data_IF_801700337258
#
_entry.id   IF_801700337258
#
_cell.length_a   1.000
_cell.length_b   1.000
_cell.length_c   1.000
_cell.angle_alpha   90.00
_cell.angle_beta   90.00
_cell.angle_gamma   90.00
#
_symmetry.space_group_name_H-M   'P 1'
#
loop_
_entity.id
_entity.type
_entity.pdbx_description
1 polymer ?
#
# COMPACT_ATOMS: atom_id res chain seq x y z
N UNK A 1 3.89 3.77 -20.21
CA UNK A 1 3.03 3.15 -18.81
C UNK A 1 2.71 1.51 -18.48
N UNK A 2 3.63 0.77 -18.37
CA UNK A 2 3.69 -0.56 -18.04
C UNK A 2 2.52 -1.13 -17.95
N UNK A 3 1.76 -0.75 -16.55
CA UNK A 3 0.46 -1.11 -16.31
C UNK A 3 -0.74 -1.90 -17.12
N UNK A 4 -1.07 -3.12 -16.34
CA UNK A 4 -2.15 -3.69 -17.11
C UNK A 4 -3.41 -3.07 -16.37
N UNK A 5 -3.95 -2.25 -17.44
CA UNK A 5 -4.98 -1.49 -17.08
C UNK A 5 -6.58 -2.34 -16.89
N UNK A 6 -6.90 -3.62 -17.54
CA UNK A 6 -7.45 -5.07 -17.17
C UNK A 6 -7.36 -5.23 -15.81
N UNK A 7 -6.04 -5.54 -15.24
CA UNK A 7 -5.80 -5.44 -13.74
C UNK A 7 -6.00 -5.02 -12.43
N UNK A 8 -5.77 -3.64 -13.30
CA UNK A 8 -5.99 -2.50 -12.24
C UNK A 8 -7.65 -2.24 -12.36
N UNK A 9 -8.43 -2.55 -13.24
CA UNK A 9 -10.27 -2.71 -13.44
C UNK A 9 -10.24 -3.08 -12.54
N UNK A 10 -9.86 -4.44 -12.49
CA UNK A 10 -10.05 -5.50 -11.56
C UNK A 10 -9.77 -5.51 -10.25
N UNK A 11 -9.01 -4.60 -9.81
CA UNK A 11 -8.35 -4.59 -8.50
C UNK A 11 -9.04 -4.08 -7.64
N UNK A 12 -9.67 -2.59 -8.20
CA UNK A 12 -10.54 -1.77 -7.62
C UNK A 12 -11.96 -2.11 -6.97
N UNK A 13 -13.25 -3.07 -7.90
CA UNK A 13 -13.95 -3.51 -7.68
C UNK A 13 -13.56 -4.44 -6.56
N UNK A 14 -12.61 -5.06 -6.30
CA UNK A 14 -12.31 -6.37 -5.53
C UNK A 14 -12.00 -5.72 -3.74
N UNK A 15 -11.44 -4.69 -4.07
CA UNK A 15 -11.26 -4.34 -2.54
C UNK A 15 -12.62 -3.26 -2.41
N UNK A 16 -12.91 -2.55 -3.12
CA UNK A 16 -14.52 -1.58 -2.88
C UNK A 16 -15.30 -2.82 -2.48
N UNK A 17 -15.58 -4.20 -2.82
CA UNK A 17 -16.44 -5.03 -2.34
C UNK A 17 -16.15 -5.58 -1.01
N UNK A 18 -14.91 -5.31 -0.30
CA UNK A 18 -14.62 -5.86 0.61
C UNK A 18 -14.63 -4.46 2.01
N UNK A 19 -14.25 -3.43 1.87
CA UNK A 19 -14.08 -2.54 2.63
C UNK A 19 -14.71 -1.09 2.64
N UNK A 20 -15.30 -0.89 1.14
CA UNK A 20 -15.61 0.25 0.91
C UNK A 20 -17.13 0.32 0.84
N UNK A 21 -17.60 1.48 1.51
CA UNK A 21 -19.03 1.59 1.66
C UNK A 21 -19.55 2.62 0.66
N UNK A 22 -21.29 2.74 0.56
CA UNK A 22 -22.02 3.88 0.34
C UNK A 22 -22.03 5.02 1.83
N UNK A 23 -21.57 5.94 1.93
CA UNK A 23 -21.88 6.77 3.17
C UNK A 23 -23.59 7.17 3.47
N UNK A 24 -23.83 7.44 4.39
CA UNK A 24 -24.72 8.07 4.59
C UNK A 24 -24.79 9.66 4.65
N UNK A 25 -25.53 10.48 4.61
CA UNK A 25 -25.49 11.84 4.11
C UNK A 25 -25.63 12.35 5.45
N UNK A 26 -24.53 13.19 6.30
CA UNK A 26 -24.37 14.36 7.58
C UNK A 26 -25.28 15.55 7.16
N UNK A 27 -25.88 16.09 7.46
CA UNK A 27 -26.44 17.41 7.36
C UNK A 27 -25.40 18.24 6.70
N UNK A 28 -24.00 18.32 7.36
CA UNK A 28 -22.75 19.14 7.01
C UNK A 28 -22.34 18.96 6.03
N UNK A 29 -22.38 17.61 4.91
CA UNK A 29 -22.02 16.93 4.00
C UNK A 29 -22.96 17.34 3.23
N UNK A 30 -24.01 17.55 3.21
CA UNK A 30 -25.25 18.48 2.42
C UNK A 30 -24.87 19.55 1.98
N UNK A 31 -24.68 20.86 2.91
CA UNK A 31 -24.58 21.80 3.02
C UNK A 31 -22.82 22.17 2.28
N UNK A 32 -21.99 21.48 2.45
CA UNK A 32 -20.97 21.20 1.87
C UNK A 32 -20.86 21.21 0.08
N UNK A 33 -21.83 20.09 0.29
CA UNK A 33 -22.08 19.93 -1.48
C UNK A 33 -22.64 21.29 -2.00
N UNK A 34 -24.17 21.71 -1.56
CA UNK A 34 -24.26 22.55 -1.79
C UNK A 34 -23.59 23.55 -2.04
N UNK A 35 -22.64 24.39 -0.99
CA UNK A 35 -22.02 25.19 -0.91
C UNK A 35 -20.87 25.55 -2.39
N UNK A 36 -20.45 24.02 -2.78
CA UNK A 36 -19.18 23.66 -3.19
C UNK A 36 -20.16 24.08 -4.68
N UNK A 37 -21.18 23.39 -5.43
CA UNK A 37 -22.09 23.82 -6.34
C UNK A 37 -22.26 25.26 -6.82
N UNK A 38 -22.82 25.92 -5.22
CA UNK A 38 -23.11 27.28 -5.46
C UNK A 38 -21.69 28.21 -6.29
N UNK A 39 -20.40 27.84 -5.56
CA UNK A 39 -19.14 28.01 -5.41
C UNK A 39 -18.41 28.14 -7.42
N UNK A 40 -19.69 27.44 -8.00
CA UNK A 40 -19.61 27.01 -9.27
C UNK A 40 -18.29 25.82 -9.25
N UNK A 41 -18.47 24.95 -8.59
CA UNK A 41 -17.81 23.59 -8.51
C UNK A 41 -18.38 22.41 -9.14
N UNK A 42 -19.07 22.47 -10.19
CA UNK A 42 -19.97 21.75 -11.43
C UNK A 42 -19.25 21.04 -12.18
N UNK A 43 -20.08 19.78 -12.69
CA UNK A 43 -21.25 19.37 -12.38
C UNK A 43 -21.18 18.78 -10.91
N UNK A 44 -22.78 18.09 -10.45
CA UNK A 44 -23.00 16.84 -9.15
C UNK A 44 -22.89 15.92 -10.32
N UNK A 45 -21.80 15.22 -10.11
CA UNK A 45 -21.55 13.58 -10.48
C UNK A 45 -22.42 12.44 -9.33
N UNK A 46 -23.52 13.15 -8.33
CA UNK A 46 -23.28 11.93 -7.29
C UNK A 46 -22.23 11.40 -6.66
N UNK A 47 -23.20 9.99 -6.45
CA UNK A 47 -21.86 9.05 -6.21
C UNK A 47 -21.43 8.34 -7.21
N UNK A 48 -19.72 8.52 -7.04
CA UNK A 48 -18.79 7.57 -7.75
C UNK A 48 -17.54 7.39 -7.26
N UNK A 49 -16.93 6.31 -7.39
CA UNK A 49 -15.85 6.07 -7.24
C UNK A 49 -14.64 6.44 -7.37
N UNK A 50 -15.04 7.23 -8.54
CA UNK A 50 -14.05 7.41 -10.05
C UNK A 50 -13.80 8.48 -8.89
N UNK A 51 -12.45 8.96 -9.83
CA UNK A 51 -11.84 10.32 -10.06
C UNK A 51 -12.32 11.04 -11.35
N UNK A 52 -13.42 12.02 -11.04
CA UNK A 52 -13.59 13.33 -12.14
C UNK A 52 -14.31 14.19 -11.44
N UNK A 53 -13.89 15.43 -12.40
CA UNK A 53 -13.77 16.98 -12.48
C UNK A 53 -15.66 17.16 -11.72
N UNK A 54 -15.99 18.58 -10.53
CA UNK A 54 -16.85 19.03 -10.38
C UNK A 54 -17.47 18.28 -8.79
N UNK A 55 -18.42 18.56 -8.30
CA UNK A 55 -18.63 17.61 -7.17
C UNK A 55 -19.23 16.26 -7.16
N UNK A 56 -18.83 15.59 -6.55
CA UNK A 56 -18.94 14.41 -5.95
C UNK A 56 -19.36 13.75 -4.42
N UNK A 57 -19.81 12.12 -4.04
CA UNK A 57 -19.78 12.00 -3.35
C UNK A 57 -18.86 10.46 -3.57
N UNK A 58 -17.90 10.41 -2.40
CA UNK A 58 -17.20 9.03 -2.65
C UNK A 58 -17.70 7.97 -1.89
N UNK A 59 -16.77 6.64 -1.82
CA UNK A 59 -17.04 5.78 -0.79
C UNK A 59 -16.56 6.13 0.39
N UNK A 60 -16.52 5.61 1.59
CA UNK A 60 -16.18 5.63 2.85
C UNK A 60 -15.23 4.29 3.37
N UNK A 61 -14.54 4.06 3.92
CA UNK A 61 -14.34 2.87 4.97
C UNK A 61 -14.78 2.92 5.79
N UNK A 62 -15.95 3.83 6.37
CA UNK A 62 -17.12 3.19 7.49
C UNK A 62 -17.97 2.68 6.86
N UNK A 63 -18.47 1.78 7.72
CA UNK A 63 -19.97 1.28 7.37
C UNK A 63 -20.94 2.11 8.08
N UNK A 64 -22.19 1.59 8.00
CA UNK A 64 -23.78 2.06 8.37
C UNK A 64 -23.53 2.58 9.98
N UNK A 65 -22.89 1.58 10.46
CA UNK A 65 -22.57 1.57 11.97
C UNK A 65 -21.58 2.89 12.42
N UNK A 66 -20.58 3.17 11.69
CA UNK A 66 -19.62 3.55 12.29
C UNK A 66 -18.70 2.64 12.16
N UNK A 67 -18.40 1.62 12.33
CA UNK A 67 -17.39 0.83 12.61
C UNK A 67 -16.09 0.91 11.07
N UNK A 68 -14.77 1.46 11.31
CA UNK A 68 -14.23 1.83 10.62
C UNK A 68 -13.55 0.12 9.94
N UNK A 69 -13.59 -0.17 8.49
CA UNK A 69 -12.53 -0.92 7.78
C UNK A 69 -11.44 -0.86 7.44
N UNK A 70 -10.66 -1.58 7.71
CA UNK A 70 -9.28 -1.45 7.28
C UNK A 70 -8.28 -2.26 5.87
N UNK A 71 -7.09 -2.07 5.70
CA UNK A 71 -6.53 -2.98 5.07
C UNK A 71 -6.14 -4.67 5.37
N UNK A 72 -6.38 -4.41 7.09
CA UNK A 72 -6.04 -5.89 7.69
C UNK A 72 -6.99 -6.50 7.26
N UNK A 73 -8.44 -6.59 7.31
CA UNK A 73 -9.72 -6.91 7.05
C UNK A 73 -9.50 -7.97 5.54
N UNK A 74 -8.57 -7.04 4.57
CA UNK A 74 -8.12 -7.56 3.29
C UNK A 74 -7.36 -8.92 3.49
N UNK A 75 -6.90 -9.09 4.54
CA UNK A 75 -5.91 -10.48 4.57
C UNK A 75 -6.88 -11.67 5.01
N UNK A 76 -7.83 -11.69 5.24
CA UNK A 76 -9.21 -12.78 5.34
C UNK A 76 -9.62 -13.46 3.77
N UNK A 77 -9.21 -12.78 3.18
CA UNK A 77 -9.56 -12.82 1.43
C UNK A 77 -8.09 -13.97 1.14
N UNK A 78 -7.23 -14.02 1.79
CA UNK A 78 -6.00 -15.19 1.73
C UNK A 78 -6.24 -16.55 2.07
N UNK A 79 -5.32 -16.87 1.61
CA UNK A 79 -5.02 -18.65 2.18
C UNK A 79 -4.47 -18.20 3.69
N UNK A 80 -5.28 -18.79 4.84
CA UNK A 80 -4.91 -18.82 5.35
C UNK A 80 -3.99 -19.94 6.06
N UNK A 81 -4.11 -21.05 5.14
CA UNK A 81 -2.61 -22.15 5.69
C UNK A 81 -1.24 -21.35 4.63
N UNK A 82 -1.35 -20.30 3.92
CA UNK A 82 -0.40 -19.92 3.46
C UNK A 82 -0.15 -19.04 3.42
N UNK A 83 -0.71 -18.08 4.84
CA UNK A 83 -0.20 -16.42 5.42
C UNK A 83 -0.11 -16.92 6.61
N UNK A 84 1.02 -16.06 6.93
CA UNK A 84 1.83 -16.13 8.40
C UNK A 84 1.90 -14.38 8.47
N UNK A 85 1.16 -13.70 9.61
CA UNK A 85 1.07 -12.63 10.12
C UNK A 85 1.89 -12.23 11.30
N UNK A 86 3.37 -11.57 11.50
CA UNK A 86 3.71 -11.45 12.36
C UNK A 86 3.66 -10.06 13.37
N UNK A 87 2.80 -9.32 14.50
CA UNK A 87 2.72 -8.17 15.20
C UNK A 87 3.78 -7.76 15.97
N UNK A 88 4.17 -6.67 15.94
CA UNK A 88 5.41 -6.18 16.86
C UNK A 88 6.52 -6.66 16.34
N UNK A 89 6.67 -6.80 14.75
CA UNK A 89 8.17 -7.71 14.01
C UNK A 89 8.43 -5.90 13.40
N UNK A 90 9.65 -5.49 14.21
CA UNK A 90 10.42 -4.16 13.36
C UNK A 90 11.18 -4.23 12.55
N UNK A 91 11.14 -4.43 10.78
CA UNK A 91 12.32 -5.32 10.03
C UNK A 91 13.40 -3.99 10.02
N UNK A 92 14.69 -4.72 10.18
CA UNK A 92 15.98 -4.23 10.19
C UNK A 92 16.74 -4.11 9.05
N UNK A 93 16.65 -5.12 8.40
CA UNK A 93 17.91 -5.15 7.72
C UNK A 93 17.64 -6.83 6.39
N UNK A 94 17.85 -5.99 4.86
CA UNK A 94 16.76 -6.94 4.20
C UNK A 94 18.65 -7.99 4.02
N UNK A 95 18.42 -9.16 3.82
CA UNK A 95 19.90 -9.71 3.22
C UNK A 95 19.80 -9.98 1.54
N UNK A 96 20.82 -9.80 1.32
CA UNK A 96 20.88 -9.71 -0.32
C UNK A 96 21.99 -11.47 -0.16
N UNK A 97 21.45 -12.03 -1.62
CA UNK A 97 22.70 -13.08 -1.76
C UNK A 97 23.48 -11.94 -2.72
N UNK A 98 25.11 -12.32 -2.22
CA UNK A 98 26.50 -11.98 -3.12
C UNK A 98 27.16 -12.84 -3.50
N UNK A 99 27.04 -14.23 -3.88
CA UNK A 99 27.44 -15.26 -5.04
C UNK A 99 27.66 -14.99 -5.96
N UNK A 100 26.55 -14.13 -6.65
CA UNK A 100 26.69 -13.75 -8.11
C UNK A 100 27.72 -12.41 -8.16
N UNK A 101 28.38 -11.85 -7.83
CA UNK A 101 29.15 -10.75 -7.57
C UNK A 101 30.52 -11.26 -6.93
N UNK A 102 30.58 -12.32 -7.02
CA UNK A 102 32.34 -12.60 -6.92
C UNK A 102 32.75 -12.38 -5.55
N UNK A 103 32.25 -11.59 -4.78
CA UNK A 103 32.96 -10.82 -3.51
C UNK A 103 33.25 -12.50 -2.72
N UNK A 104 33.76 -13.32 -2.40
CA UNK A 104 33.88 -14.00 -1.08
C UNK A 104 34.62 -13.23 -0.16
N UNK A 105 33.93 -12.55 0.85
CA UNK A 105 34.69 -12.35 2.42
C UNK A 105 35.40 -13.14 2.41
N UNK A 106 37.02 -12.85 2.14
CA UNK A 106 37.95 -13.55 2.77
C UNK A 106 38.04 -12.78 3.86
N UNK A 107 37.77 -14.25 5.08
CA UNK A 107 37.83 -13.82 6.60
C UNK A 107 39.53 -14.01 6.87
N UNK A 108 40.31 -12.92 7.20
CA UNK A 108 41.80 -13.58 8.10
C UNK A 108 41.25 -13.64 9.34
N UNK A 109 41.60 -14.89 9.89
CA UNK A 109 42.25 -14.95 11.83
C UNK A 109 43.15 -14.73 11.84
N UNK A 110 43.05 -13.41 12.99
CA UNK A 110 44.25 -12.59 13.45
C UNK A 110 44.28 -12.82 15.05
N UNK A 111 43.59 -14.20 15.72
CA UNK A 111 43.65 -14.72 16.89
C UNK A 111 42.40 -15.84 17.42
N UNK A 112 42.47 -16.63 18.83
CA UNK A 112 41.84 -17.25 19.15
C UNK A 112 40.50 -17.19 18.95
N UNK A 113 40.14 -15.78 18.67
CA UNK A 113 38.34 -15.21 19.21
C UNK A 113 37.94 -13.79 18.28
N UNK A 114 38.84 -13.58 17.42
CA UNK A 114 38.91 -12.15 16.21
C UNK A 114 39.26 -12.57 14.46
N UNK A 115 37.58 -11.80 13.88
CA UNK A 115 38.21 -11.90 12.03
C UNK A 115 38.14 -10.69 12.01
N UNK A 116 38.49 -10.11 11.19
CA UNK A 116 38.09 -8.72 10.31
C UNK A 116 37.79 -9.29 9.12
N UNK A 117 36.92 -8.87 8.34
CA UNK A 117 36.15 -8.20 7.69
C UNK A 117 37.14 -7.62 6.95
N UNK A 118 38.07 -7.68 5.99
CA UNK A 118 37.85 -6.61 4.24
C UNK A 118 37.62 -6.64 3.35
N UNK A 119 37.36 -5.54 3.12
CA UNK A 119 36.05 -5.02 1.53
C UNK A 119 37.35 -4.63 0.68
N UNK A 120 38.05 -5.72 0.18
CA UNK A 120 39.09 -5.08 -0.93
C UNK A 120 38.64 -4.31 -2.27
N UNK A 121 38.55 -2.81 -2.26
CA UNK A 121 38.25 -2.27 -3.37
C UNK A 121 39.00 -3.12 -4.83
N UNK A 122 38.70 -3.64 -5.34
CA UNK A 122 39.80 -4.25 -6.86
C UNK A 122 38.58 -4.46 -8.12
N UNK A 123 38.13 -2.87 -8.39
CA UNK A 123 36.71 -3.25 -9.34
C UNK A 123 36.85 -1.88 -10.19
N UNK A 124 37.90 -0.95 -9.92
CA UNK A 124 37.97 0.04 -10.98
C UNK A 124 39.12 0.24 -11.96
N UNK A 125 39.61 -0.34 -12.83
CA UNK A 125 40.43 -0.71 -13.58
C UNK A 125 40.36 -1.53 -14.72
N UNK A 126 38.81 -1.94 -15.42
CA UNK A 126 38.91 -2.28 -17.21
C UNK A 126 37.79 -1.53 -17.17
#
# INVERSE_FOLDING_TARGET
MGWDAKLVNKSYPWVEKQIVHRPTFSHWQRALRDGLLDAGVSPFNGFTYEHKYGTKLGGTIFDRFGRRHTAAELLASGNPNKLTVLIYATVQKIVFDTTEFGLSTQSYKIGPYAYVLDWTYEALLR
#
